data_IF_064336474282
#
_entry.id   IF_064336474282
#
_cell.length_a   1.000
_cell.length_b   1.000
_cell.length_c   1.000
_cell.angle_alpha   90.00
_cell.angle_beta   90.00
_cell.angle_gamma   90.00
#
_symmetry.space_group_name_H-M   'P 1'
#
loop_
_entity.id
_entity.type
_entity.pdbx_description
1 polymer ?
#
# COMPACT_ATOMS: atom_id res chain seq x y z
N UNK A 1 14.43 14.14 -0.62
CA UNK A 1 13.18 13.28 -0.48
C UNK A 1 12.41 13.07 0.67
N UNK A 2 11.16 13.41 0.57
CA UNK A 2 10.63 13.31 2.03
C UNK A 2 9.70 12.22 2.17
N UNK A 3 9.50 11.29 2.93
CA UNK A 3 9.16 9.88 3.03
C UNK A 3 8.10 10.20 4.54
N UNK A 4 7.08 9.98 3.97
CA UNK A 4 6.44 9.29 3.28
C UNK A 4 6.34 10.11 1.99
N UNK A 5 6.10 9.34 0.24
CA UNK A 5 5.87 10.82 -0.08
C UNK A 5 4.28 10.79 -0.35
N UNK A 6 3.81 12.56 -0.24
CA UNK A 6 2.82 12.39 -0.02
C UNK A 6 1.80 12.44 -0.91
N UNK A 7 2.06 12.57 -2.45
CA UNK A 7 1.14 11.82 -3.31
C UNK A 7 0.79 10.71 -3.45
N UNK A 8 1.81 10.02 -3.25
CA UNK A 8 1.51 8.53 -3.35
C UNK A 8 0.30 8.12 -1.69
N UNK A 9 0.72 8.40 -0.70
CA UNK A 9 -0.05 9.00 0.74
C UNK A 9 -1.35 9.44 0.39
N UNK A 10 -1.74 10.45 -0.27
CA UNK A 10 -3.17 10.91 -0.89
C UNK A 10 -4.05 9.55 -1.47
N UNK A 11 -3.10 9.38 -2.66
CA UNK A 11 -4.07 7.96 -3.01
C UNK A 11 -3.92 7.02 -2.46
N UNK A 12 -3.29 6.73 -1.72
CA UNK A 12 -3.70 5.42 -0.76
C UNK A 12 -4.81 5.70 0.11
N UNK A 13 -5.16 7.25 0.87
CA UNK A 13 -6.04 7.70 1.33
C UNK A 13 -7.42 7.97 0.78
N UNK A 14 -7.51 7.13 -0.35
CA UNK A 14 -8.98 7.66 -1.35
C UNK A 14 -8.87 6.01 -1.37
N UNK A 15 -8.07 5.24 -1.38
CA UNK A 15 -8.88 3.68 -1.91
C UNK A 15 -8.75 3.10 -0.08
N UNK A 16 -8.26 3.69 0.56
CA UNK A 16 -8.41 3.65 2.03
C UNK A 16 -10.27 4.35 2.58
N UNK A 17 -9.98 5.09 1.89
CA UNK A 17 -11.81 5.58 2.23
C UNK A 17 -12.82 5.19 1.73
N UNK A 18 -12.41 4.58 0.35
CA UNK A 18 -13.43 3.38 0.00
C UNK A 18 -13.61 2.25 0.42
N UNK A 19 -12.38 2.01 0.79
CA UNK A 19 -12.33 0.81 1.12
C UNK A 19 -13.64 0.45 3.08
N UNK A 20 -13.50 1.74 3.43
CA UNK A 20 -14.19 2.04 4.82
C UNK A 20 -15.55 2.38 4.38
N UNK A 21 -15.59 3.21 3.20
CA UNK A 21 -17.58 3.36 2.85
C UNK A 21 -18.10 1.81 2.29
N UNK A 22 -17.77 0.61 1.18
CA UNK A 22 -17.80 -0.53 1.11
C UNK A 22 -17.91 -1.06 2.20
N UNK A 23 -17.33 -1.41 3.18
CA UNK A 23 -17.44 -2.29 4.68
C UNK A 23 -18.65 -1.68 5.28
N UNK A 24 -18.88 -0.58 5.57
CA UNK A 24 -19.73 0.16 6.39
C UNK A 24 -21.62 -0.20 5.53
N UNK A 25 -21.42 -0.29 4.24
CA UNK A 25 -23.04 0.03 3.47
C UNK A 25 -23.42 -1.47 3.49
N UNK A 26 -22.81 -2.47 2.87
CA UNK A 26 -23.22 -3.86 2.14
C UNK A 26 -22.61 -4.97 2.63
N UNK A 27 -22.85 -5.76 3.20
CA UNK A 27 -22.69 -7.02 3.48
C UNK A 27 -22.48 -7.49 2.13
N UNK A 28 -21.45 -8.33 1.90
CA UNK A 28 -21.58 -9.39 0.08
C UNK A 28 -20.44 -8.60 -0.78
N UNK A 29 -20.27 -7.26 -0.78
CA UNK A 29 -19.05 -6.56 -1.58
C UNK A 29 -17.77 -7.34 -0.74
N UNK A 30 -16.97 -8.31 -1.38
CA UNK A 30 -15.84 -8.74 -0.48
C UNK A 30 -14.89 -8.76 -1.46
N UNK A 31 -15.30 -9.04 -3.03
CA UNK A 31 -14.02 -8.94 -3.89
C UNK A 31 -13.63 -6.81 -4.06
N UNK A 32 -14.50 -6.34 -4.39
CA UNK A 32 -14.26 -4.97 -4.09
C UNK A 32 -13.65 -4.54 -3.02
N UNK A 33 -13.73 -4.89 -1.87
CA UNK A 33 -13.23 -4.58 -0.28
C UNK A 33 -12.24 -5.45 -0.43
N UNK A 34 -11.25 -6.21 -1.05
CA UNK A 34 -10.17 -6.96 -1.06
C UNK A 34 -9.39 -6.71 -2.07
N UNK A 35 -10.21 -5.92 -2.98
CA UNK A 35 -9.08 -5.09 -4.17
C UNK A 35 -8.74 -4.20 -3.53
N UNK A 36 -9.52 -3.24 -3.05
CA UNK A 36 -9.79 -1.79 -2.37
C UNK A 36 -8.48 -1.71 -1.37
N UNK A 37 -8.62 -2.43 -0.45
CA UNK A 37 -7.26 -2.93 1.00
C UNK A 37 -6.32 -3.26 0.45
N UNK A 38 -6.63 -3.78 -0.70
CA UNK A 38 -4.89 -4.67 -1.02
C UNK A 38 -4.03 -3.58 -1.69
N UNK A 39 -5.03 -2.54 -2.87
CA UNK A 39 -4.17 -1.60 -3.05
C UNK A 39 -4.09 -0.12 -2.29
N UNK A 40 -4.69 -0.33 -1.14
CA UNK A 40 -4.35 1.04 -0.17
C UNK A 40 -2.73 0.34 0.32
N UNK A 41 -3.21 -0.67 0.88
CA UNK A 41 -1.73 -1.42 1.16
C UNK A 41 -0.59 -1.02 0.59
N UNK A 42 -0.93 -1.34 -0.90
CA UNK A 42 0.75 -1.35 -1.35
C UNK A 42 0.62 0.15 -1.80
N UNK A 43 0.24 1.41 -2.17
CA UNK A 43 0.51 2.60 -1.99
C UNK A 43 0.80 3.03 -0.69
N UNK A 44 0.28 2.66 0.55
CA UNK A 44 1.36 2.78 1.58
C UNK A 44 2.70 2.80 1.66
N UNK A 45 2.91 1.28 1.32
CA UNK A 45 4.38 1.03 1.11
C UNK A 45 5.07 1.34 0.09
N UNK A 46 4.31 1.75 -0.92
CA UNK A 46 5.24 2.56 -1.58
C UNK A 46 5.53 4.18 -1.65
N UNK A 47 4.29 4.70 -0.69
CA UNK A 47 4.70 5.76 -0.18
C UNK A 47 6.04 6.18 0.79
N UNK A 48 6.44 5.21 1.60
CA UNK A 48 7.55 4.85 2.28
C UNK A 48 8.95 4.47 1.99
N UNK A 49 8.46 4.56 0.10
CA UNK A 49 9.75 4.28 -0.61
C UNK A 49 10.05 4.48 -2.22
N UNK A 50 8.95 5.59 -2.22
CA UNK A 50 9.42 6.38 -3.32
C UNK A 50 9.94 7.47 -3.49
N UNK A 51 10.78 7.56 -4.73
CA UNK A 51 11.51 8.90 -5.29
C UNK A 51 10.85 9.89 -5.77
N UNK A 52 10.80 10.94 -5.41
CA UNK A 52 10.59 12.42 -5.66
C UNK A 52 11.07 12.84 -7.03
N UNK A 53 10.62 12.47 -7.94
CA UNK A 53 10.93 13.01 -9.53
C UNK A 53 10.96 14.42 -10.09
N UNK A 54 11.60 15.51 -10.21
CA UNK A 54 10.94 16.85 -10.47
C UNK A 54 11.28 16.97 -11.95
N UNK A 55 10.56 17.08 -12.56
CA UNK A 55 11.11 17.48 -14.34
C UNK A 55 10.28 18.85 -15.11
N UNK A 56 11.41 19.41 -15.47
CA UNK A 56 11.07 21.11 -15.86
C UNK A 56 10.48 20.79 -16.74
N UNK A 57 9.12 21.62 -16.78
CA UNK A 57 8.26 21.95 -18.04
C UNK A 57 8.40 22.91 -18.65
N UNK A 58 8.99 22.52 -20.46
CA UNK A 58 9.59 23.70 -21.07
C UNK A 58 8.05 24.84 -21.51
N UNK A 59 7.41 25.40 -20.35
CA UNK A 59 6.56 26.63 -20.79
C UNK A 59 7.16 28.12 -20.47
N UNK A 60 7.45 28.18 -21.84
CA UNK A 60 8.66 29.28 -22.08
C UNK A 60 7.65 30.67 -21.19
N UNK A 61 7.46 30.59 -20.60
CA UNK A 61 7.35 32.19 -18.93
C UNK A 61 6.53 30.75 -17.67
N UNK A 62 7.52 30.31 -16.91
CA UNK A 62 7.84 30.03 -15.70
C UNK A 62 8.31 29.38 -15.65
N UNK A 63 9.31 28.99 -14.02
CA UNK A 63 9.61 27.44 -13.72
C UNK A 63 8.65 26.59 -13.04
N UNK A 64 7.80 26.73 -13.96
CA UNK A 64 7.24 25.43 -14.07
C UNK A 64 7.54 23.66 -13.47
N UNK A 65 7.27 23.34 -12.52
CA UNK A 65 8.29 22.05 -12.45
C UNK A 65 7.00 20.67 -12.08
N UNK A 66 6.89 19.83 -13.96
CA UNK A 66 5.84 18.85 -13.14
C UNK A 66 6.59 17.68 -12.04
N UNK A 67 5.32 17.39 -11.29
CA UNK A 67 6.36 16.57 -10.10
C UNK A 67 5.54 15.41 -9.93
N UNK A 68 6.30 14.41 -10.35
CA UNK A 68 5.76 12.77 -9.72
C UNK A 68 6.61 11.54 -9.20
N UNK A 69 5.99 11.19 -8.44
CA UNK A 69 6.21 10.16 -7.53
C UNK A 69 7.21 8.99 -8.23
N UNK A 70 8.40 8.22 -8.62
CA UNK A 70 8.74 7.35 -9.11
C UNK A 70 9.18 6.39 -8.56
N UNK A 71 8.06 5.13 -8.19
CA UNK A 71 8.44 3.99 -7.47
C UNK A 71 10.36 3.75 -7.89
N UNK A 72 10.61 2.85 -6.96
CA UNK A 72 11.57 2.28 -6.93
C UNK A 72 11.47 1.15 -7.94
N UNK A 73 11.94 0.49 -8.63
CA UNK A 73 11.88 -0.48 -9.73
C UNK A 73 12.33 -1.46 -8.93
N UNK A 74 11.30 -2.63 -8.68
CA UNK A 74 11.56 -4.19 -8.02
C UNK A 74 12.12 -4.79 -9.38
N UNK A 75 13.13 -5.22 -9.37
CA UNK A 75 13.47 -5.98 -10.64
C UNK A 75 12.89 -7.37 -10.64
N UNK A 76 11.81 -7.83 -11.97
CA UNK A 76 11.20 -8.77 -12.05
C UNK A 76 10.11 -8.91 -11.64
N UNK A 77 9.07 -9.89 -12.29
CA UNK A 77 7.85 -10.19 -12.52
C UNK A 77 7.13 -9.86 -10.67
N UNK A 78 7.26 -9.61 -10.06
CA UNK A 78 6.98 -10.07 -8.70
C UNK A 78 6.31 -8.00 -8.24
N UNK A 79 5.39 -8.03 -8.50
CA UNK A 79 4.32 -6.97 -8.21
C UNK A 79 3.67 -7.02 -6.61
N UNK A 80 4.92 -7.38 -5.78
CA UNK A 80 4.71 -8.53 -4.47
C UNK A 80 4.57 -7.63 -3.14
N UNK A 81 3.43 -7.63 -2.19
CA UNK A 81 3.88 -6.39 -1.08
C UNK A 81 5.11 -7.19 -0.16
N UNK A 82 5.80 -7.60 -0.35
CA UNK A 82 6.56 -8.35 0.17
C UNK A 82 8.19 -7.51 -0.15
N UNK A 83 8.10 -7.68 -1.50
CA UNK A 83 9.21 -6.74 -1.85
C UNK A 83 8.91 -5.46 -2.20
N UNK A 84 7.70 -4.66 -2.05
CA UNK A 84 7.88 -3.66 -1.38
C UNK A 84 8.14 -3.15 -0.33
N UNK A 85 7.86 -4.19 0.91
CA UNK A 85 8.64 -3.61 2.26
C UNK A 85 10.10 -3.94 2.07
N UNK A 86 10.85 -4.55 1.25
CA UNK A 86 12.33 -4.56 1.48
C UNK A 86 12.74 -3.73 0.83
N UNK A 87 11.81 -2.79 -0.14
CA UNK A 87 12.73 -1.81 -0.83
C UNK A 87 12.35 -0.30 0.12
N UNK A 88 11.75 -0.37 0.98
CA UNK A 88 11.58 0.68 2.21
C UNK A 88 12.71 0.99 2.87
N UNK A 89 13.34 2.29 2.92
CA UNK A 89 14.92 2.18 3.46
C UNK A 89 14.62 1.64 5.10
N UNK A 90 16.29 1.19 5.39
CA UNK A 90 16.17 0.37 6.86
C UNK A 90 15.56 0.89 8.20
N UNK A 91 15.52 1.84 8.18
CA UNK A 91 15.20 2.83 9.36
C UNK A 91 13.96 2.74 9.30
N UNK A 92 13.20 3.39 8.20
CA UNK A 92 11.70 3.08 8.25
C UNK A 92 11.11 1.55 8.24
N UNK A 93 12.28 0.79 7.43
CA UNK A 93 11.84 -0.89 7.77
C UNK A 93 11.37 -1.23 9.27
N UNK A 94 12.34 -0.59 10.29
CA UNK A 94 12.87 -1.51 10.99
C UNK A 94 11.69 -1.14 12.26
N UNK A 95 11.22 0.58 12.18
CA UNK A 95 9.88 0.93 12.66
C UNK A 95 8.99 0.49 12.59
N UNK A 96 8.59 0.34 11.17
CA UNK A 96 7.34 -0.20 11.18
C UNK A 96 7.34 -1.58 11.36
N UNK A 97 8.34 -2.69 11.28
CA UNK A 97 8.45 -4.09 11.93
C UNK A 97 7.68 -3.75 13.32
N UNK A 98 8.80 -2.75 13.54
CA UNK A 98 8.40 -2.37 15.74
C UNK A 98 7.19 -2.46 15.70
N UNK A 99 6.22 -1.30 15.35
CA UNK A 99 4.87 -1.17 15.75
C UNK A 99 4.12 -1.79 15.18
N UNK A 100 4.22 -2.48 14.23
CA UNK A 100 3.16 -3.77 14.32
C UNK A 100 3.42 -5.03 14.97
N UNK A 101 4.81 -5.32 15.58
CA UNK A 101 4.80 -6.09 16.58
C UNK A 101 4.07 -5.45 17.95
N UNK A 102 4.17 -4.61 17.89
CA UNK A 102 3.93 -3.60 19.35
C UNK A 102 2.56 -3.80 19.33
N UNK A 103 1.20 -3.59 18.07
CA UNK A 103 0.10 -3.55 17.99
C UNK A 103 -0.34 -4.94 18.00
N UNK A 104 0.35 -6.03 16.88
CA UNK A 104 -0.59 -6.95 17.10
C UNK A 104 0.08 -8.13 17.66
N UNK A 105 1.62 -7.92 17.89
CA UNK A 105 2.19 -8.69 18.66
C UNK A 105 2.88 -10.20 17.01
N UNK A 106 2.41 -9.75 16.23
CA UNK A 106 2.84 -10.59 15.15
C UNK A 106 3.85 -10.14 14.32
N UNK A 107 4.52 -11.14 13.06
CA UNK A 107 5.34 -10.59 12.16
C UNK A 107 4.54 -10.07 10.80
N UNK A 108 4.98 -8.97 10.58
CA UNK A 108 4.33 -7.98 9.80
C UNK A 108 4.71 -8.46 7.95
N UNK A 109 5.30 -9.39 8.09
CA UNK A 109 6.57 -10.06 6.98
C UNK A 109 4.99 -11.34 6.22
N UNK A 110 5.27 -12.10 7.61
CA UNK A 110 4.34 -13.47 7.48
C UNK A 110 2.78 -12.70 7.17
N UNK A 111 2.05 -11.71 7.35
CA UNK A 111 0.89 -11.17 7.24
C UNK A 111 0.94 -10.66 5.51
N UNK A 112 1.90 -9.68 5.45
CA UNK A 112 1.93 -9.29 3.49
C UNK A 112 2.27 -10.71 2.80
N UNK A 113 2.84 -12.12 3.33
CA UNK A 113 2.60 -12.79 2.64
C UNK A 113 1.85 -13.45 2.31
N UNK A 114 0.68 -13.61 2.77
CA UNK A 114 -0.70 -13.80 2.96
C UNK A 114 -1.67 -13.40 2.08
N UNK A 115 -1.41 -11.96 2.46
CA UNK A 115 -1.80 -11.22 1.20
C UNK A 115 -1.60 -11.29 -0.16
N UNK A 116 -0.22 -11.86 -0.94
CA UNK A 116 0.32 -11.99 -2.06
C UNK A 116 -0.74 -12.58 -2.93
N UNK A 117 -0.67 -12.04 -3.94
CA UNK A 117 -2.27 -12.12 -4.77
C UNK A 117 -3.31 -11.85 -4.92
N UNK A 118 -3.57 -11.42 -3.48
CA UNK A 118 -5.15 -10.78 -3.43
C UNK A 118 -5.99 -9.92 -4.28
N UNK A 119 -4.45 -8.92 -5.12
CA UNK A 119 -5.37 -8.10 -5.85
C UNK A 119 -5.21 -8.98 -7.40
N UNK A 120 -5.01 -9.83 -7.55
CA UNK A 120 -5.18 -10.72 -9.10
C UNK A 120 -6.63 -11.20 -8.81
N UNK A 121 -6.59 -12.32 -7.39
CA UNK A 121 -7.31 -12.95 -6.83
C UNK A 121 -8.95 -11.97 -7.26
N UNK A 122 -8.81 -10.74 -6.47
CA UNK A 122 -10.10 -10.29 -6.44
C UNK A 122 -11.17 -9.84 -7.80
N UNK A 123 -10.04 -10.16 -8.84
CA UNK A 123 -10.22 -9.13 -10.03
C UNK A 123 -10.89 -10.48 -11.12
N UNK A 124 -9.68 -11.37 -10.66
CA UNK A 124 -10.46 -12.93 -11.23
C UNK A 124 -10.79 -13.81 -10.61
N UNK A 125 -11.93 -13.34 -9.83
CA UNK A 125 -12.49 -15.01 -8.24
C UNK A 125 -12.84 -16.66 -9.51
N UNK A 126 -12.51 -15.98 -10.96
CA UNK A 126 -12.76 -17.44 -11.53
C UNK A 126 -11.95 -18.22 -11.96
N UNK A 127 -11.05 -17.60 -12.52
CA UNK A 127 -9.54 -18.42 -12.69
C UNK A 127 -9.05 -19.02 -11.93
N UNK A 128 -8.80 -19.95 -12.51
CA UNK A 128 -7.83 -21.21 -11.86
C UNK A 128 -6.68 -21.03 -10.80
N UNK A 129 -6.27 -21.26 -9.59
CA UNK A 129 -5.90 -20.60 -8.60
C UNK A 129 -5.54 -19.62 -7.80
N UNK A 130 -6.37 -19.17 -8.22
CA UNK A 130 -7.09 -17.44 -6.79
C UNK A 130 -7.74 -18.02 -6.02
N UNK A 131 -7.10 -17.75 -4.93
CA UNK A 131 -7.69 -18.76 -3.58
C UNK A 131 -7.48 -17.11 -2.56
N UNK A 132 -8.96 -17.12 -1.96
CA UNK A 132 -8.91 -16.42 -0.35
C UNK A 132 -8.79 -16.95 0.72
N UNK A 133 -8.84 -18.14 0.56
CA UNK A 133 -8.56 -19.05 2.01
C UNK A 133 -7.01 -18.47 3.10
N UNK A 134 -6.35 -17.12 2.52
CA UNK A 134 -4.39 -17.39 3.58
C UNK A 134 -5.08 -16.42 4.32
N UNK A 135 -6.16 -15.35 4.49
CA UNK A 135 -6.51 -14.09 4.96
C UNK A 135 -8.12 -13.84 5.42
N UNK A 136 -8.48 -12.97 6.15
CA UNK A 136 -9.61 -12.52 6.23
C UNK A 136 -9.87 -11.30 5.82
N UNK A 137 -11.10 -10.64 5.53
CA UNK A 137 -11.27 -9.45 5.31
C UNK A 137 -11.20 -8.39 6.37
N UNK A 138 -11.00 -8.79 7.75
CA UNK A 138 -10.50 -8.08 8.69
C UNK A 138 -9.36 -7.83 8.99
N UNK A 139 -8.35 -8.66 8.50
CA UNK A 139 -7.01 -9.06 8.42
C UNK A 139 -6.00 -7.85 7.66
N UNK A 140 -7.16 -7.65 6.12
CA UNK A 140 -6.26 -6.34 5.48
C UNK A 140 -7.08 -5.23 5.55
N UNK A 141 -8.13 -5.08 6.64
CA UNK A 141 -8.83 -3.99 7.09
C UNK A 141 -7.79 -3.33 8.08
N UNK A 142 -7.51 -4.08 8.78
CA UNK A 142 -6.60 -3.73 10.03
C UNK A 142 -4.92 -3.77 9.64
N UNK A 143 -4.49 -4.38 8.64
CA UNK A 143 -3.30 -3.71 8.05
C UNK A 143 -3.56 -2.69 6.91
N UNK A 144 -4.23 -1.89 6.22
CA UNK A 144 -4.72 -1.12 5.84
C UNK A 144 -4.74 -0.12 6.78
N UNK A 145 -5.77 0.26 8.24
CA UNK A 145 -5.39 0.98 9.29
C UNK A 145 -4.29 1.22 9.43
N UNK A 146 -3.55 -0.09 10.13
CA UNK A 146 -2.36 -0.04 10.59
C UNK A 146 -1.34 1.17 9.76
N UNK A 147 -1.21 0.56 8.64
CA UNK A 147 -0.12 1.09 7.37
C UNK A 147 -0.53 3.12 7.71
N UNK A 148 -2.32 2.81 7.31
CA UNK A 148 -2.29 4.25 7.26
C UNK A 148 -1.87 5.71 8.84
N UNK A 149 -2.03 4.64 9.74
CA UNK A 149 -1.75 5.27 11.36
C UNK A 149 -0.02 5.70 11.08
N UNK A 150 0.74 4.65 10.49
CA UNK A 150 2.00 4.45 10.77
C UNK A 150 2.24 5.32 9.77
N UNK A 151 2.45 5.59 8.45
CA UNK A 151 2.31 6.61 7.73
C UNK A 151 2.12 8.21 7.86
N UNK A 152 1.08 8.03 8.59
CA UNK A 152 0.42 9.45 9.07
C UNK A 152 1.51 10.11 10.42
N UNK A 153 1.88 9.29 11.08
CA UNK A 153 2.57 9.51 12.47
C UNK A 153 4.48 9.56 11.41
N UNK A 154 5.07 8.72 10.56
CA UNK A 154 6.27 9.25 10.17
C UNK A 154 6.27 10.58 9.07
N UNK A 155 4.71 11.49 8.62
CA UNK A 155 5.12 12.50 8.21
C UNK A 155 4.86 13.95 9.15
N UNK A 156 4.70 13.55 10.29
CA UNK A 156 5.35 14.62 11.14
C UNK A 156 6.35 15.10 11.70
#
# INVERSE_FOLDING_TARGET
MEIPNILVKDAADQFKKACMAVNEVEEGLVLPLINLATVAIELYLKSLSADEVRTPIDSGSSCVEELYAKAKSVGGNGHGLMKRLEVIPEAFQKRLISAYKAEFGGCIKAVLSQFEGAFQASRYPYEKGNDFGNFTIDDLINMTNFLSHFVELESN
#
